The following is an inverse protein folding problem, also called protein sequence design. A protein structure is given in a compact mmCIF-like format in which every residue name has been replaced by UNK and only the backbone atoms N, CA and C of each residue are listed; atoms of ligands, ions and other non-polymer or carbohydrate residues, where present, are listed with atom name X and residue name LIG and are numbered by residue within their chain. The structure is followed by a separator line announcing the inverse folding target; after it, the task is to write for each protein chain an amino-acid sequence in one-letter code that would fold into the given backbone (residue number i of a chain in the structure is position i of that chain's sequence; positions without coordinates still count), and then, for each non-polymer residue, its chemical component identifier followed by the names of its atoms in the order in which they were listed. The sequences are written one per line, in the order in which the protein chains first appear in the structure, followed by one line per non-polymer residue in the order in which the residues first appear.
data_IF_360700171251
#
_entry.id   IF_360700171251
#
_cell.length_a   1.000
_cell.length_b   1.000
_cell.length_c   1.000
_cell.angle_alpha   90.00
_cell.angle_beta   90.00
_cell.angle_gamma   90.00
#
_symmetry.space_group_name_H-M   'P 1'
#
loop_
_entity.id
_entity.type
_entity.pdbx_description
1 polymer ?
#
# COMPACT_ATOMS: atom_id res chain seq x y z
N UNK A 1 -12.64 11.95 21.42
CA UNK A 1 -11.58 12.83 21.01
C UNK A 1 -10.22 12.41 21.03
N UNK A 2 -9.54 11.44 20.28
CA UNK A 2 -8.23 10.73 20.04
C UNK A 2 -7.21 11.95 20.66
N UNK A 3 -6.21 11.15 21.92
CA UNK A 3 -5.56 11.66 21.92
C UNK A 3 -3.76 12.08 20.82
N UNK A 4 -3.34 13.17 21.04
CA UNK A 4 -2.11 13.62 20.20
C UNK A 4 -1.44 12.41 19.67
N UNK A 5 -1.21 11.75 20.73
CA UNK A 5 -0.38 10.05 20.09
C UNK A 5 -0.84 9.45 19.11
N UNK A 6 -2.12 9.20 19.60
CA UNK A 6 -2.91 8.69 18.61
C UNK A 6 -3.32 8.87 17.32
N UNK A 7 -3.09 10.55 17.30
CA UNK A 7 -3.22 10.97 15.70
C UNK A 7 -1.82 10.84 15.55
N UNK A 8 -1.15 11.41 15.87
CA UNK A 8 0.20 11.24 15.46
C UNK A 8 1.12 9.57 14.67
N UNK A 9 0.54 8.33 15.59
CA UNK A 9 0.83 7.01 15.02
C UNK A 9 -0.17 7.07 14.07
N UNK A 10 -1.06 7.39 13.57
CA UNK A 10 -1.86 7.57 12.53
C UNK A 10 -1.68 8.00 11.43
N UNK A 11 -1.12 9.42 11.41
CA UNK A 11 -0.70 9.83 10.37
C UNK A 11 0.95 9.24 9.96
N UNK A 12 1.23 9.03 10.83
CA UNK A 12 2.86 8.15 10.65
C UNK A 12 2.20 6.64 9.79
N UNK A 13 1.50 6.13 10.01
CA UNK A 13 1.36 4.66 9.81
C UNK A 13 0.50 4.72 8.20
N UNK A 14 -0.47 6.20 8.17
CA UNK A 14 -0.85 6.57 6.93
C UNK A 14 0.47 7.36 5.67
N UNK A 15 0.98 8.20 6.65
CA UNK A 15 2.33 8.34 5.72
C UNK A 15 3.61 7.42 5.10
N UNK A 16 3.52 6.01 5.79
CA UNK A 16 3.71 4.74 5.69
C UNK A 16 3.11 4.52 4.25
N UNK A 17 2.03 4.24 4.18
CA UNK A 17 1.22 4.14 2.87
C UNK A 17 1.50 4.95 1.79
N UNK A 18 1.71 6.22 1.69
CA UNK A 18 1.86 7.36 1.17
C UNK A 18 3.27 6.86 0.56
N UNK A 19 4.19 6.52 1.15
CA UNK A 19 5.28 5.96 0.45
C UNK A 19 5.65 5.28 -0.49
N UNK A 20 4.89 4.22 -0.20
CA UNK A 20 4.74 2.19 -0.69
C UNK A 20 3.69 2.39 -1.81
N UNK A 21 3.01 3.67 -2.32
CA UNK A 21 1.87 4.40 -3.22
C UNK A 21 0.57 3.19 -3.09
N UNK A 22 0.59 3.33 -1.31
CA UNK A 22 -0.63 2.64 -1.05
C UNK A 22 -2.20 2.20 -1.97
N UNK A 23 -2.27 3.39 -2.54
CA UNK A 23 -3.44 3.91 -3.31
C UNK A 23 -3.79 2.73 -4.45
N UNK A 24 -2.14 2.33 -5.50
CA UNK A 24 -2.04 1.29 -5.98
C UNK A 24 -2.44 -0.11 -6.37
N UNK A 25 -1.53 -0.13 -5.07
CA UNK A 25 -1.98 -1.78 -4.35
C UNK A 25 -3.25 -2.03 -3.55
N UNK A 26 -3.97 -1.08 -3.47
CA UNK A 26 -5.51 -1.51 -3.19
C UNK A 26 -6.23 -1.26 -4.02
N UNK A 27 -6.16 -0.69 -5.56
CA UNK A 27 -6.41 -0.93 -6.92
C UNK A 27 -6.57 -2.01 -7.16
N UNK A 28 -5.19 -2.75 -7.02
CA UNK A 28 -4.78 -3.97 -7.84
C UNK A 28 -5.48 -5.08 -6.95
N UNK A 29 -5.28 -4.77 -5.60
CA UNK A 29 -6.24 -5.41 -4.53
C UNK A 29 -7.95 -5.42 -4.89
N UNK A 30 -8.61 -4.55 -5.23
CA UNK A 30 -9.90 -4.58 -5.40
C UNK A 30 -9.84 -5.55 -7.29
N UNK A 31 -8.83 -5.38 -7.80
CA UNK A 31 -9.20 -5.79 -9.36
C UNK A 31 -8.95 -7.42 -9.50
N UNK A 32 -8.30 -7.48 -8.36
CA UNK A 32 -7.70 -9.27 -8.18
C UNK A 32 -8.82 -10.41 -7.46
N UNK A 33 -10.11 -9.07 -6.85
CA UNK A 33 -11.16 -9.76 -5.88
C UNK A 33 -12.34 -9.81 -7.63
N UNK A 34 -12.64 -8.94 -8.30
CA UNK A 34 -13.38 -8.31 -9.45
C UNK A 34 -13.15 -9.46 -9.94
N UNK A 35 -11.90 -9.85 -10.45
CA UNK A 35 -11.53 -10.55 -11.55
C UNK A 35 -11.37 -12.37 -10.86
N UNK A 36 -11.73 -12.62 -9.16
CA UNK A 36 -12.15 -13.59 -8.88
C UNK A 36 -13.80 -14.40 -8.72
N UNK A 37 -14.29 -13.15 -8.35
CA UNK A 37 -15.24 -13.09 -8.91
C UNK A 37 -16.59 -13.46 -10.11
N UNK A 38 -16.21 -12.10 -10.74
CA UNK A 38 -17.00 -12.61 -12.47
C UNK A 38 -15.77 -12.80 -13.28
N UNK A 39 -14.73 -13.36 -12.96
CA UNK A 39 -13.98 -13.85 -14.53
C UNK A 39 -13.81 -15.73 -13.59
N UNK A 40 -13.27 -15.86 -13.03
CA UNK A 40 -12.70 -17.30 -12.19
C UNK A 40 -14.09 -18.02 -11.88
N UNK A 41 -14.78 -17.70 -10.73
CA UNK A 41 -15.44 -18.27 -10.40
C UNK A 41 -16.97 -17.55 -10.72
N UNK A 42 -17.18 -17.16 -11.41
CA UNK A 42 -19.20 -16.61 -12.21
C UNK A 42 -20.28 -17.84 -11.19
N UNK A 43 -19.99 -18.52 -11.08
CA UNK A 43 -20.59 -19.98 -10.79
C UNK A 43 -20.88 -19.81 -9.04
N UNK A 44 -20.06 -19.26 -8.61
CA UNK A 44 -19.64 -19.55 -7.49
C UNK A 44 -20.68 -18.25 -6.40
N UNK A 45 -21.46 -19.01 -5.25
CA UNK A 45 -21.64 -17.75 -4.51
C UNK A 45 -21.00 -17.00 -3.77
N UNK A 46 -20.66 -15.53 -4.14
CA UNK A 46 -20.19 -14.45 -3.56
C UNK A 46 -19.29 -14.73 -2.00
N UNK A 47 -20.02 -14.87 -1.67
CA UNK A 47 -19.59 -15.33 0.12
C UNK A 47 -18.15 -16.74 0.23
N UNK A 48 -18.31 -17.38 -0.83
CA UNK A 48 -17.51 -18.52 -0.74
C UNK A 48 -16.16 -17.67 -1.03
N UNK A 49 -16.56 -16.62 -2.48
CA UNK A 49 -15.11 -16.49 -3.06
C UNK A 49 -14.53 -15.36 -2.18
N UNK A 50 -15.31 -14.61 -1.40
CA UNK A 50 -14.51 -13.57 -0.63
C UNK A 50 -13.83 -13.83 0.71
N UNK A 51 -14.33 -15.39 1.14
CA UNK A 51 -13.90 -15.76 1.94
C UNK A 51 -12.95 -16.78 1.84
N UNK A 52 -13.00 -17.19 1.35
CA UNK A 52 -11.93 -17.98 0.66
C UNK A 52 -10.26 -17.54 1.44
N UNK A 53 -9.76 -18.55 1.97
CA UNK A 53 -8.11 -17.89 2.23
C UNK A 53 -7.69 -18.31 1.60
N UNK A 54 -7.07 -18.96 0.81
CA UNK A 54 -6.90 -19.32 -0.73
C UNK A 54 -5.92 -17.94 -1.26
N UNK A 55 -7.64 -17.29 -1.70
CA UNK A 55 -7.59 -16.04 -2.60
C UNK A 55 -6.97 -15.24 -1.66
N UNK A 56 -7.80 -14.74 -0.82
CA UNK A 56 -6.77 -13.94 0.51
C UNK A 56 -5.26 -14.18 0.83
N UNK A 57 -4.43 -15.60 0.61
CA UNK A 57 -3.40 -15.54 0.67
C UNK A 57 -2.31 -15.19 0.07
N UNK A 58 -3.01 -15.45 -1.37
CA UNK A 58 -2.36 -15.03 -2.73
C UNK A 58 -2.71 -13.36 -3.28
N UNK A 59 -3.76 -12.60 -2.55
CA UNK A 59 -3.75 -11.05 -2.64
C UNK A 59 -2.53 -10.90 -1.48
N UNK A 60 -2.47 -11.31 -0.49
CA UNK A 60 -1.57 -10.99 0.38
C UNK A 60 -0.29 -11.10 -0.23
N UNK A 61 0.31 -11.93 -0.84
CA UNK A 61 1.41 -12.07 -1.14
C UNK A 61 1.89 -11.10 -2.14
N UNK A 62 0.66 -11.16 -3.26
CA UNK A 62 0.71 -9.94 -4.34
C UNK A 62 0.69 -8.75 -3.90
N UNK A 63 0.34 -8.48 -2.80
CA UNK A 63 0.45 -7.00 -2.46
C UNK A 63 1.69 -6.85 -1.31
N UNK A 64 2.36 -7.95 -0.88
CA UNK A 64 3.37 -7.67 -0.26
C UNK A 64 4.79 -7.71 -1.61
N UNK A 65 4.74 -8.67 -2.55
CA UNK A 65 5.54 -8.44 -3.48
C UNK A 65 5.80 -7.09 -4.59
N UNK A 66 4.36 -6.28 -4.68
CA UNK A 66 4.08 -4.94 -4.67
C UNK A 66 4.53 -3.97 -4.14
N UNK A 67 4.71 -3.97 -2.88
CA UNK A 67 4.65 -3.08 -1.97
C UNK A 67 6.35 -3.29 -1.90
N UNK A 68 7.24 -4.64 -1.81
CA UNK A 68 8.22 -4.71 -1.97
C UNK A 68 9.12 -3.80 -3.18
N UNK A 69 8.59 -4.12 -4.25
CA UNK A 69 9.24 -3.49 -5.72
C UNK A 69 8.97 -1.97 -5.50
N UNK A 70 7.66 -1.12 -4.73
CA UNK A 70 7.40 -0.06 -4.71
C UNK A 70 8.83 0.62 -3.68
N UNK A 71 9.16 -0.17 -2.81
CA UNK A 71 10.17 0.45 -1.69
C UNK A 71 11.62 -0.01 -2.57
N UNK A 72 11.74 -0.68 -3.18
CA UNK A 72 13.18 -1.19 -3.82
C UNK A 72 13.15 0.18 -5.37
N UNK A 73 12.49 0.40 -5.56
CA UNK A 73 11.90 1.45 -6.61
C UNK A 73 12.59 3.14 -6.17
N UNK A 74 11.47 3.07 -5.13
CA UNK A 74 11.87 4.52 -4.09
C UNK A 74 13.22 4.70 -3.86
N UNK A 75 14.43 3.06 -3.01
CA UNK A 75 15.69 3.40 -2.53
C UNK A 75 16.31 4.11 -4.32
N UNK A 76 16.02 3.53 -5.12
CA UNK A 76 17.15 3.40 -5.96
C UNK A 76 16.60 5.32 -7.05
N UNK A 77 15.83 5.37 -6.74
CA UNK A 77 14.72 6.88 -7.49
C UNK A 77 14.85 8.22 -6.42
N UNK A 78 15.61 8.01 -5.22
CA UNK A 78 15.79 8.39 -4.16
C UNK A 78 16.25 10.03 -4.54
N UNK A 79 17.65 9.67 -5.55
CA UNK A 79 18.32 10.73 -5.57
C UNK A 79 17.75 11.63 -6.84
N UNK A 80 16.96 10.92 -7.67
CA UNK A 80 16.25 11.60 -8.68
C UNK A 80 15.09 12.42 -7.91
N UNK A 81 14.54 11.38 -7.12
CA UNK A 81 12.73 12.10 -7.01
C UNK A 81 12.86 13.34 -5.93
N UNK A 82 14.26 13.66 -5.07
CA UNK A 82 14.54 15.10 -4.78
C UNK A 82 14.92 16.33 -6.16
N UNK A 83 15.08 15.97 -7.21
CA UNK A 83 14.80 16.75 -8.14
C UNK A 83 13.35 16.74 -9.13
N UNK A 84 13.05 15.68 -8.67
CA UNK A 84 11.61 15.50 -9.78
C UNK A 84 10.34 16.23 -8.82
N UNK A 85 10.39 15.91 -7.49
CA UNK A 85 9.04 15.87 -7.13
C UNK A 85 9.37 17.12 -5.39
N UNK A 86 9.31 18.25 -5.65
CA UNK A 86 9.91 19.07 -4.46
C UNK A 86 8.87 19.26 -3.15
N UNK A 87 7.79 18.69 -3.59
CA UNK A 87 6.70 19.05 -2.43
C UNK A 87 6.68 17.45 -1.69
N UNK A 88 6.69 16.79 -2.47
CA UNK A 88 6.71 15.28 -1.57
C UNK A 88 7.56 15.05 -0.77
N UNK A 89 8.71 15.50 -1.20
CA UNK A 89 10.08 15.55 -0.11
C UNK A 89 10.28 16.38 1.28
N UNK A 90 9.50 17.78 0.81
CA UNK A 90 9.16 19.00 2.28
C UNK A 90 8.34 17.57 3.10
N UNK A 91 7.16 17.20 2.93
CA UNK A 91 6.57 16.08 3.86
C UNK A 91 7.24 14.89 4.70
N UNK A 92 8.02 14.44 3.90
CA UNK A 92 9.27 13.27 4.50
C UNK A 92 10.21 13.66 5.87
N UNK A 93 10.17 15.03 5.28
CA UNK A 93 11.54 15.79 5.26
C UNK A 93 10.64 15.99 7.10
N UNK A 94 9.73 16.49 7.24
CA UNK A 94 8.70 16.70 8.66
C UNK A 94 9.11 15.89 9.70
N UNK A 95 9.30 14.28 9.16
CA UNK A 95 9.34 13.02 9.79
C UNK A 95 11.08 12.86 9.93
N UNK A 96 11.81 13.56 10.81
CA UNK A 96 12.89 13.16 11.17
C UNK A 96 13.60 11.99 11.09
N UNK A 97 14.59 11.88 9.99
CA UNK A 97 15.38 11.02 10.26
C UNK A 97 16.88 10.59 10.98
N UNK A 98 16.12 11.52 12.06
CA UNK A 98 17.33 10.98 13.36
C UNK A 98 16.79 9.77 14.05
N UNK A 99 16.71 8.69 13.13
CA UNK A 99 17.38 7.37 14.26
C UNK A 99 18.32 6.53 12.99
N UNK A 100 19.96 7.37 12.66
CA UNK A 100 20.93 6.82 13.03
C UNK A 100 21.24 5.55 13.71
#
# INVERSE_FOLDING_TARGET
MLSRKQKNFLIKSFSLFSVVRGYNVLIIVIAQYLAAVYILAPEMPLSQVLFDVNLLMLVLASAAVIASGYIINNFYDSEKDQINRPEKSKLDELVSQNTK
#
